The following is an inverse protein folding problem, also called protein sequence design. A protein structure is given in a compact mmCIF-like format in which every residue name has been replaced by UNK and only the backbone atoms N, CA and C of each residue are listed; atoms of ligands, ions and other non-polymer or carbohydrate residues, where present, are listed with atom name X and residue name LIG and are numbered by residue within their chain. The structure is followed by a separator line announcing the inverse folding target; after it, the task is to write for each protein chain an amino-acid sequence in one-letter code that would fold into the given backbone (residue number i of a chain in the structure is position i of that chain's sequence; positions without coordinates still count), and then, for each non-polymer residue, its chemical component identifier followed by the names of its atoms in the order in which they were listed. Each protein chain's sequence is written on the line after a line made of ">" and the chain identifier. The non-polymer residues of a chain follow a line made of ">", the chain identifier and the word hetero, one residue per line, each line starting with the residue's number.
data_IF_806884812103
#
_entry.id   IF_806884812103
#
_cell.length_a   1.000
_cell.length_b   1.000
_cell.length_c   1.000
_cell.angle_alpha   90.00
_cell.angle_beta   90.00
_cell.angle_gamma   90.00
#
_symmetry.space_group_name_H-M   'P 1'
#
loop_
_entity.id
_entity.type
_entity.pdbx_description
1 polymer ?
#
# COMPACT_ATOMS: atom_id res chain seq x y z
N UNK A 1 -47.44 -13.41 -18.43
CA UNK A 1 -47.98 -13.69 -17.43
C UNK A 1 -46.74 -13.81 -16.49
N UNK A 2 -45.88 -13.15 -15.82
CA UNK A 2 -44.91 -12.84 -15.13
C UNK A 2 -45.54 -13.89 -13.70
N UNK A 3 -44.82 -14.78 -13.47
CA UNK A 3 -44.96 -15.41 -12.12
C UNK A 3 -44.29 -14.81 -11.00
N UNK A 4 -44.56 -14.35 -10.33
CA UNK A 4 -44.46 -13.84 -9.02
C UNK A 4 -43.08 -14.51 -8.43
N UNK A 5 -42.04 -13.26 -8.87
CA UNK A 5 -40.72 -14.25 -8.09
C UNK A 5 -40.86 -14.06 -6.56
N UNK A 6 -40.55 -14.98 -5.82
CA UNK A 6 -40.14 -15.04 -4.05
C UNK A 6 -39.61 -13.70 -3.96
N UNK A 7 -39.74 -13.25 -2.78
CA UNK A 7 -39.01 -12.48 -2.26
C UNK A 7 -37.89 -12.03 -1.90
N UNK A 8 -37.16 -13.29 -1.35
CA UNK A 8 -36.25 -14.27 -1.02
C UNK A 8 -35.87 -14.21 -1.84
N UNK A 9 -35.72 -14.84 -3.18
CA UNK A 9 -35.18 -14.95 -4.17
C UNK A 9 -34.18 -14.02 -4.24
N UNK A 10 -35.16 -12.86 -4.74
CA UNK A 10 -34.50 -11.06 -5.21
C UNK A 10 -33.48 -10.99 -4.01
N UNK A 11 -34.04 -11.27 -2.76
CA UNK A 11 -33.02 -10.87 -1.23
C UNK A 11 -31.89 -11.40 -1.64
N UNK A 12 -31.77 -12.79 -2.04
CA UNK A 12 -30.45 -13.67 -2.06
C UNK A 12 -29.15 -13.13 -3.20
N UNK A 13 -30.40 -13.16 -4.58
CA UNK A 13 -29.61 -12.34 -5.52
C UNK A 13 -28.73 -11.03 -5.36
N UNK A 14 -29.69 -10.28 -4.68
CA UNK A 14 -28.83 -8.92 -4.39
C UNK A 14 -27.56 -8.79 -3.45
N UNK A 15 -28.01 -9.83 -2.70
CA UNK A 15 -27.04 -10.46 -1.26
C UNK A 15 -26.01 -10.79 -2.25
N UNK A 16 -25.68 -11.44 -3.31
CA UNK A 16 -25.04 -12.47 -4.01
C UNK A 16 -23.78 -10.96 -5.19
N UNK A 17 -24.58 -10.83 -5.45
CA UNK A 17 -24.36 -9.37 -6.12
C UNK A 17 -23.59 -8.50 -5.33
N UNK A 18 -23.77 -8.44 -4.21
CA UNK A 18 -22.90 -7.57 -3.43
C UNK A 18 -22.04 -7.84 -2.46
N UNK A 19 -21.18 -8.76 -2.89
CA UNK A 19 -19.65 -9.18 -2.93
C UNK A 19 -18.90 -8.50 -3.56
N UNK A 20 -18.26 -7.58 -3.41
CA UNK A 20 -17.29 -6.72 -4.60
C UNK A 20 -15.89 -6.89 -3.85
N UNK A 21 -15.25 -7.56 -2.80
CA UNK A 21 -13.55 -7.78 -2.45
C UNK A 21 -13.50 -8.98 -3.05
N UNK A 22 -13.17 -9.04 -4.48
CA UNK A 22 -12.55 -10.11 -5.14
C UNK A 22 -11.16 -10.22 -5.07
N UNK A 23 -10.27 -9.10 -5.04
CA UNK A 23 -9.37 -9.15 -5.22
C UNK A 23 -7.86 -8.42 -4.53
N UNK A 24 -8.40 -8.41 -3.23
CA UNK A 24 -7.71 -7.92 -2.05
C UNK A 24 -8.85 -8.35 -0.68
N UNK A 25 -7.47 -8.81 0.16
CA UNK A 25 -7.75 -9.53 1.72
C UNK A 25 -8.34 -8.29 2.75
N UNK A 26 -9.52 -8.72 3.27
CA UNK A 26 -10.72 -7.67 4.47
C UNK A 26 -9.53 -8.22 5.61
N UNK A 27 -8.65 -9.23 5.83
CA UNK A 27 -8.17 -9.50 6.82
C UNK A 27 -7.28 -8.90 7.59
N UNK A 28 -7.26 -8.38 8.66
CA UNK A 28 -6.31 -7.19 9.45
C UNK A 28 -4.69 -8.10 9.04
N UNK A 29 -3.89 -7.10 8.68
CA UNK A 29 -2.58 -7.12 8.54
C UNK A 29 -1.87 -5.96 8.46
N UNK A 30 -0.38 -6.35 8.90
CA UNK A 30 0.41 -4.66 8.89
C UNK A 30 0.05 -4.16 7.90
N UNK A 31 0.60 -3.01 8.01
CA UNK A 31 0.84 -1.44 6.61
C UNK A 31 2.09 -2.11 6.03
N UNK A 32 1.45 -1.47 4.60
CA UNK A 32 3.41 -1.69 3.92
C UNK A 32 3.52 -0.17 3.91
N UNK A 33 4.70 0.47 4.43
CA UNK A 33 5.19 1.66 3.90
C UNK A 33 5.87 2.41 3.04
N UNK A 34 5.82 2.98 2.47
CA UNK A 34 6.77 4.00 1.63
C UNK A 34 7.37 5.17 2.17
N UNK A 35 8.45 4.92 2.27
CA UNK A 35 9.43 5.79 3.01
C UNK A 35 10.03 6.94 1.93
N UNK A 36 9.52 8.00 1.63
CA UNK A 36 10.69 9.06 1.02
C UNK A 36 12.10 9.56 0.95
N UNK A 37 12.70 9.99 1.10
CA UNK A 37 14.02 10.31 1.09
C UNK A 37 14.44 11.74 0.63
N UNK A 38 14.23 12.63 0.69
CA UNK A 38 15.23 13.85 -0.03
C UNK A 38 16.22 13.79 0.81
N UNK A 39 17.40 13.36 -0.43
CA UNK A 39 18.74 13.55 -0.51
C UNK A 39 19.22 14.44 -1.70
N UNK A 40 20.92 14.26 -1.48
CA UNK A 40 21.63 14.56 -2.74
C UNK A 40 22.53 14.08 -3.13
N UNK A 41 23.96 14.40 -3.81
CA UNK A 41 25.01 13.58 -3.63
C UNK A 41 26.13 14.43 -3.12
N UNK A 42 26.04 15.38 -2.65
CA UNK A 42 26.78 16.60 -1.57
C UNK A 42 26.13 16.56 -0.59
N UNK A 43 25.16 15.85 -0.21
CA UNK A 43 24.31 16.07 1.48
C UNK A 43 25.50 14.79 2.25
N UNK A 44 26.28 16.04 3.48
CA UNK A 44 27.40 14.90 3.59
C UNK A 44 26.80 14.05 4.99
N UNK A 45 25.38 13.82 5.34
CA UNK A 45 24.57 13.18 6.24
C UNK A 45 23.71 12.43 5.27
N UNK A 46 23.29 12.25 3.72
CA UNK A 46 22.69 11.43 3.33
C UNK A 46 23.10 9.70 3.53
N UNK A 47 24.29 9.47 3.70
CA UNK A 47 25.04 8.35 3.48
C UNK A 47 24.45 7.70 4.87
N UNK A 48 24.32 8.25 6.45
CA UNK A 48 23.59 7.68 6.96
C UNK A 48 22.28 7.72 7.22
N UNK A 49 21.68 8.67 6.92
CA UNK A 49 20.41 8.76 6.49
C UNK A 49 19.67 7.35 5.55
N UNK A 50 20.32 6.99 4.43
CA UNK A 50 20.53 5.66 3.74
C UNK A 50 20.64 4.63 4.22
N UNK A 51 21.60 4.57 5.25
CA UNK A 51 21.62 3.23 6.29
C UNK A 51 20.75 2.99 7.03
N UNK A 52 20.04 4.29 8.08
CA UNK A 52 19.07 4.31 8.83
C UNK A 52 17.81 3.17 7.93
N UNK A 53 17.67 4.19 6.80
CA UNK A 53 16.10 3.42 5.92
C UNK A 53 16.30 2.41 5.25
N UNK A 54 17.56 1.94 5.28
CA UNK A 54 17.51 0.03 4.94
C UNK A 54 17.82 -0.91 5.96
N UNK A 55 17.94 -0.02 6.94
CA UNK A 55 17.87 -1.22 8.38
C UNK A 55 16.46 -1.31 8.17
N UNK A 56 15.39 -0.18 8.18
CA UNK A 56 14.15 0.13 8.39
C UNK A 56 13.50 -0.84 7.23
N UNK A 57 13.88 -1.00 6.38
CA UNK A 57 13.44 -1.91 5.43
C UNK A 57 13.61 -3.26 5.34
N UNK A 58 15.02 -3.83 5.64
CA UNK A 58 15.51 -5.03 6.05
C UNK A 58 14.53 -5.57 7.47
N UNK A 59 14.89 -4.86 8.16
CA UNK A 59 13.50 -4.94 9.31
C UNK A 59 12.53 -5.75 9.44
N UNK A 60 11.95 -5.44 8.09
CA UNK A 60 10.59 -5.36 7.57
C UNK A 60 10.86 -5.47 6.20
N UNK A 61 11.63 -6.76 5.81
CA UNK A 61 10.79 -7.25 4.59
C UNK A 61 9.31 -7.61 4.02
N UNK A 62 9.23 -6.91 2.62
CA UNK A 62 8.10 -6.78 1.84
C UNK A 62 7.37 -5.95 2.13
N UNK A 63 7.62 -5.19 3.31
CA UNK A 63 6.66 -4.02 3.48
C UNK A 63 6.82 -2.88 3.59
N UNK A 64 8.69 -2.56 3.60
CA UNK A 64 8.58 -1.33 3.13
C UNK A 64 9.29 -0.84 1.57
N UNK A 65 8.77 -0.19 0.83
CA UNK A 65 9.64 0.61 -0.21
C UNK A 65 10.36 1.88 0.69
N UNK A 66 11.65 1.98 -0.39
CA UNK A 66 12.24 3.44 -0.24
C UNK A 66 11.90 3.96 -1.45
N UNK A 67 12.38 4.89 -1.56
CA UNK A 67 12.60 6.24 -2.68
C UNK A 67 12.92 7.66 -2.31
N UNK A 68 13.84 6.92 -2.99
CA UNK A 68 15.21 8.28 -2.97
C UNK A 68 14.98 9.45 -3.99
N UNK A 69 14.72 10.73 -3.04
CA UNK A 69 14.23 11.92 -4.09
C UNK A 69 15.48 12.83 -3.99
N UNK A 70 16.40 13.15 -5.10
CA UNK A 70 17.62 13.78 -5.14
C UNK A 70 16.94 14.96 -5.22
N UNK A 71 16.97 16.25 -4.85
CA UNK A 71 16.72 17.72 -5.15
C UNK A 71 17.24 18.59 -4.21
N UNK A 72 17.03 19.77 -4.31
CA UNK A 72 17.38 21.00 -4.11
C UNK A 72 18.96 21.21 -3.77
N UNK A 73 19.47 21.93 -3.24
CA UNK A 73 21.00 22.73 -3.23
C UNK A 73 22.21 21.36 -3.43
N UNK A 74 21.65 20.09 -2.88
CA UNK A 74 22.71 18.61 -2.54
C UNK A 74 22.76 18.43 -4.08
N UNK A 75 21.71 18.09 -4.31
CA UNK A 75 21.45 17.39 -5.59
C UNK A 75 22.23 17.92 -6.59
N UNK A 76 22.73 18.76 -6.88
CA UNK A 76 22.95 19.52 -7.98
C UNK A 76 24.60 19.43 -8.46
#
# INVERSE_FOLDING_TARGET
>A
MLKKLPLSLVVALLAFAGYGQTIVSTSPQDQNVVLEEFTGIHCQYCPDGHAIAKAIQDANPDRVTLINIHQGGYAV
#
